data_IF_028626451585
#
_entry.id   IF_028626451585
#
_cell.length_a   1.000
_cell.length_b   1.000
_cell.length_c   1.000
_cell.angle_alpha   90.00
_cell.angle_beta   90.00
_cell.angle_gamma   90.00
#
_symmetry.space_group_name_H-M   'P 1'
#
loop_
_entity.id
_entity.type
_entity.pdbx_description
1 polymer ?
#
# COMPACT_ATOMS: atom_id res chain seq x y z
N UNK A 1 -5.78 -22.35 -13.79
CA UNK A 1 -5.23 -21.30 -12.76
C UNK A 1 -4.04 -20.40 -12.82
N UNK A 2 -4.04 -19.54 -12.87
CA UNK A 2 -3.06 -18.29 -13.04
C UNK A 2 -1.54 -18.77 -11.88
N UNK A 3 -0.77 -19.55 -11.95
CA UNK A 3 0.43 -19.59 -11.40
C UNK A 3 1.43 -18.43 -11.56
N UNK A 4 1.65 -17.78 -10.36
CA UNK A 4 1.40 -17.69 -9.22
C UNK A 4 0.22 -17.15 -8.68
N UNK A 5 -0.39 -17.35 -7.99
CA UNK A 5 -1.57 -16.84 -7.09
C UNK A 5 -1.29 -14.72 -7.10
N UNK A 6 -2.49 -14.57 -7.46
CA UNK A 6 -2.39 -12.70 -6.89
C UNK A 6 -2.89 -12.45 -5.97
N UNK A 7 -2.45 -12.04 -4.96
CA UNK A 7 -2.51 -11.50 -3.81
C UNK A 7 -2.87 -9.77 -4.28
N UNK A 8 -4.53 -9.41 -3.92
CA UNK A 8 -4.71 -8.07 -3.51
C UNK A 8 -4.44 -7.48 -2.53
N UNK A 9 -3.76 -6.35 -2.13
CA UNK A 9 -3.14 -5.71 -1.05
C UNK A 9 -3.77 -3.95 -1.05
N UNK A 10 -5.06 -4.35 -0.30
CA UNK A 10 -5.63 -2.97 -0.01
C UNK A 10 -4.64 -2.31 1.13
N UNK A 11 -4.84 -1.38 1.07
CA UNK A 11 -3.88 0.14 1.95
C UNK A 11 -5.12 1.14 1.98
N UNK A 12 -4.73 1.68 3.16
CA UNK A 12 -5.46 3.64 3.38
C UNK A 12 -4.23 4.45 4.25
N UNK A 13 -4.05 5.86 4.31
CA UNK A 13 -4.05 6.57 4.86
C UNK A 13 -4.04 6.55 6.19
N UNK A 14 -3.40 6.85 7.50
CA UNK A 14 -3.08 7.05 9.01
C UNK A 14 -4.88 7.83 9.23
N UNK A 15 -5.65 7.22 10.22
CA UNK A 15 -6.93 7.54 10.46
C UNK A 15 -7.99 7.76 9.10
N UNK A 16 -7.89 6.97 8.54
CA UNK A 16 -8.90 6.47 7.05
C UNK A 16 -8.92 5.40 6.72
N UNK A 17 -9.19 4.49 7.91
CA UNK A 17 -9.01 2.57 7.46
C UNK A 17 -10.02 2.55 7.23
N UNK A 18 -11.19 3.50 7.49
CA UNK A 18 -12.87 3.45 6.13
C UNK A 18 -12.73 3.74 4.82
N UNK A 19 -11.44 3.77 4.36
CA UNK A 19 -11.49 4.32 3.19
C UNK A 19 -10.19 3.60 2.56
N UNK A 20 -10.51 2.76 2.01
CA UNK A 20 -9.76 1.95 1.67
C UNK A 20 -9.91 2.57 -0.15
N UNK A 21 -8.85 2.43 -0.48
CA UNK A 21 -8.46 2.84 -1.81
C UNK A 21 -8.36 1.11 -2.95
N UNK A 22 -8.85 0.96 -3.89
CA UNK A 22 -9.60 -0.51 -4.34
C UNK A 22 -10.17 -0.26 -5.46
N UNK A 23 -9.81 -0.30 -6.56
CA UNK A 23 -10.88 0.28 -7.82
C UNK A 23 -11.49 -1.37 -7.89
N UNK A 24 -12.73 -1.23 -8.14
CA UNK A 24 -13.86 -2.59 -8.48
C UNK A 24 -14.49 -3.29 -7.46
N UNK A 25 -15.08 -3.06 -6.02
CA UNK A 25 -16.22 -3.93 -5.57
C UNK A 25 -17.32 -4.64 -6.84
N UNK A 26 -17.16 -5.92 -6.96
CA UNK A 26 -17.68 -6.55 -7.67
C UNK A 26 -18.88 -6.86 -6.15
N UNK A 27 -19.84 -6.28 -6.16
CA UNK A 27 -20.57 -6.72 -5.05
C UNK A 27 -20.69 -7.95 -4.28
N UNK A 28 -20.56 -8.93 -4.93
CA UNK A 28 -20.96 -10.14 -4.49
C UNK A 28 -19.76 -11.07 -3.63
N UNK A 29 -20.04 -10.74 -2.39
CA UNK A 29 -19.27 -11.37 -1.00
C UNK A 29 -19.05 -10.16 0.35
N UNK A 30 -19.37 -9.03 -0.26
CA UNK A 30 -18.60 -8.07 1.01
C UNK A 30 -19.67 -7.60 2.09
N UNK A 31 -21.01 -7.69 1.81
CA UNK A 31 -21.97 -6.93 1.94
C UNK A 31 -22.01 -7.40 4.09
N UNK A 32 -20.89 -7.61 4.65
CA UNK A 32 -21.23 -8.35 6.12
C UNK A 32 -20.18 -8.39 7.32
N UNK A 33 -19.19 -7.19 6.72
CA UNK A 33 -17.87 -6.80 7.83
C UNK A 33 -17.26 -5.40 7.74
N UNK A 34 -17.92 -4.38 8.96
CA UNK A 34 -17.04 -3.68 9.35
C UNK A 34 -15.30 -4.17 9.49
N UNK A 35 -14.68 -2.91 8.59
CA UNK A 35 -13.16 -3.26 9.20
C UNK A 35 -12.21 -4.58 8.33
N UNK A 36 -12.50 -4.54 7.42
CA UNK A 36 -11.42 -6.02 6.53
C UNK A 36 -10.55 -4.80 6.11
N UNK A 37 -10.86 -4.15 5.27
CA UNK A 37 -9.79 -2.59 4.99
C UNK A 37 -8.88 -2.36 6.24
N UNK A 38 -8.81 -2.37 7.13
CA UNK A 38 -7.44 -2.22 8.14
C UNK A 38 -6.63 -3.24 8.72
N UNK A 39 -6.55 -4.79 8.49
CA UNK A 39 -6.04 -6.03 8.99
C UNK A 39 -4.99 -6.19 8.18
N UNK A 40 -4.82 -6.65 6.67
CA UNK A 40 -3.86 -6.61 5.81
C UNK A 40 -2.81 -6.05 6.06
N UNK A 41 -3.44 -4.55 5.79
CA UNK A 41 -1.99 -3.46 6.17
C UNK A 41 -1.13 -3.15 6.98
N UNK A 42 -2.06 -3.12 8.22
CA UNK A 42 -1.55 -2.95 9.59
C UNK A 42 -0.91 -4.15 10.34
N UNK A 43 -1.69 -5.35 10.08
CA UNK A 43 -1.19 -6.66 10.40
C UNK A 43 0.26 -6.96 9.27
N UNK A 44 0.33 -6.16 8.47
CA UNK A 44 1.80 -6.51 7.73
C UNK A 44 2.94 -5.56 8.75
N UNK A 45 2.15 -4.39 9.34
CA UNK A 45 3.47 -3.69 10.00
C UNK A 45 3.66 -4.08 11.25
N UNK A 46 2.62 -5.06 11.91
CA UNK A 46 2.83 -5.59 13.16
C UNK A 46 3.92 -7.19 12.98
N UNK A 47 3.50 -7.44 11.84
CA UNK A 47 4.22 -8.55 11.54
C UNK A 47 5.84 -8.34 11.25
N UNK A 48 6.15 -7.31 10.89
CA UNK A 48 7.54 -6.64 10.60
C UNK A 48 7.76 -6.44 12.02
N UNK A 49 7.31 -6.32 13.39
CA UNK A 49 7.78 -5.90 14.74
C UNK A 49 7.89 -7.08 15.01
N UNK A 50 7.34 -8.29 14.79
CA UNK A 50 7.87 -9.47 15.69
C UNK A 50 8.67 -10.64 14.65
N UNK A 51 8.67 -10.02 13.86
CA UNK A 51 9.41 -11.14 12.78
C UNK A 51 10.80 -10.96 11.56
N UNK A 52 11.83 -11.15 11.66
CA UNK A 52 12.91 -10.76 10.87
C UNK A 52 12.93 -10.81 9.37
N UNK A 53 12.38 -11.75 9.25
CA UNK A 53 12.01 -12.34 7.56
C UNK A 53 10.81 -11.28 6.87
N UNK A 54 9.96 -11.11 7.78
CA UNK A 54 8.74 -9.79 7.36
C UNK A 54 9.77 -8.78 6.87
N UNK A 55 10.73 -8.24 7.67
CA UNK A 55 11.27 -7.00 7.97
C UNK A 55 12.38 -7.02 6.49
N UNK A 56 12.20 -8.27 5.92
CA UNK A 56 13.35 -8.35 4.59
C UNK A 56 12.31 -7.14 3.37
N UNK A 57 11.03 -7.90 3.68
CA UNK A 57 10.13 -7.68 2.20
C UNK A 57 9.29 -6.19 2.35
N UNK A 58 9.05 -5.73 1.20
CA UNK A 58 7.94 -4.61 0.41
C UNK A 58 6.50 -5.28 0.77
N UNK A 59 5.48 -4.50 1.19
CA UNK A 59 4.20 -5.03 0.91
C UNK A 59 3.80 -5.64 0.11
N UNK A 60 3.82 -5.32 -1.06
CA UNK A 60 4.03 -6.27 -2.70
C UNK A 60 4.79 -7.49 -2.72
N UNK A 61 5.86 -7.52 -2.13
CA UNK A 61 6.79 -8.59 -2.06
C UNK A 61 6.48 -9.57 -1.10
N UNK A 62 5.31 -8.90 0.13
CA UNK A 62 4.74 -9.69 1.07
C UNK A 62 4.37 -11.26 1.04
N UNK A 63 3.16 -11.49 0.24
CA UNK A 63 2.63 -12.90 -0.53
C UNK A 63 3.76 -13.50 -0.97
N UNK A 64 4.54 -13.78 -1.42
CA UNK A 64 5.81 -14.73 -1.59
C UNK A 64 6.27 -15.23 -0.12
N UNK A 65 6.30 -14.55 0.60
CA UNK A 65 6.96 -15.15 1.61
C UNK A 65 6.27 -15.56 2.78
N UNK A 66 4.56 -14.52 3.19
CA UNK A 66 3.39 -14.72 3.96
C UNK A 66 2.12 -14.81 3.40
N UNK A 67 1.38 -15.93 3.86
CA UNK A 67 0.40 -15.94 3.90
C UNK A 67 -1.64 -15.76 4.32
N UNK A 68 -1.98 -14.69 4.14
CA UNK A 68 -3.08 -13.94 4.49
C UNK A 68 -3.83 -15.59 5.23
N UNK A 69 -4.25 -15.33 6.73
CA UNK A 69 -4.85 -16.90 7.40
C UNK A 69 -6.26 -15.60 7.52
N UNK A 70 -7.44 -15.69 6.70
CA UNK A 70 -8.89 -15.37 7.12
C UNK A 70 -9.26 -15.55 8.41
N UNK A 71 -9.54 -16.48 8.83
CA UNK A 71 -9.61 -16.73 10.07
C UNK A 71 -8.51 -16.39 11.01
N UNK A 72 -8.40 -15.07 11.94
CA UNK A 72 -7.93 -15.03 12.84
C UNK A 72 -6.82 -13.48 12.39
N UNK A 73 -7.11 -13.13 10.94
CA UNK A 73 -7.06 -11.72 10.43
C UNK A 73 -5.24 -11.78 10.62
N UNK A 74 -4.30 -12.42 10.19
CA UNK A 74 -3.08 -12.42 10.61
C UNK A 74 -2.16 -12.69 9.33
N UNK A 75 -1.08 -12.82 9.37
CA UNK A 75 0.24 -12.87 8.23
C UNK A 75 1.08 -14.12 9.13
N UNK A 76 1.15 -15.31 8.40
CA UNK A 76 1.74 -16.49 8.46
C UNK A 76 2.95 -17.08 7.27
N UNK A 77 4.37 -17.11 8.00
CA UNK A 77 4.91 -17.46 7.34
C UNK A 77 4.32 -18.41 6.16
N UNK A 78 4.79 -18.71 5.03
CA UNK A 78 4.15 -19.71 3.75
C UNK A 78 5.40 -21.19 3.80
N UNK A 79 4.83 -22.09 3.77
CA UNK A 79 5.62 -23.04 4.17
C UNK A 79 5.84 -23.69 2.30
N UNK A 80 4.81 -23.58 2.04
CA UNK A 80 4.67 -23.84 -0.31
C UNK A 80 4.00 -22.70 -1.12
N UNK A 81 4.50 -23.24 -2.33
CA UNK A 81 3.83 -22.27 -3.56
C UNK A 81 4.91 -20.45 -3.35
N UNK A 82 4.08 -19.63 -4.12
CA UNK A 82 4.78 -18.53 -4.20
C UNK A 82 3.12 -17.62 -4.72
N UNK A 83 3.13 -16.52 -4.31
CA UNK A 83 2.53 -15.73 -4.40
C UNK A 83 2.59 -14.26 -5.06
N UNK A 84 1.85 -13.21 -5.79
CA UNK A 84 2.64 -11.74 -6.07
C UNK A 84 1.40 -11.04 -5.43
N UNK A 85 2.08 -10.48 -5.13
CA UNK A 85 0.92 -9.05 -4.26
C UNK A 85 1.02 -7.90 -5.31
N UNK A 86 -0.39 -7.73 -5.97
CA UNK A 86 -0.52 -6.44 -5.93
C UNK A 86 -1.82 -5.37 -5.35
N UNK A 87 -0.66 -3.91 -5.37
CA UNK A 87 -2.04 -2.79 -5.08
C UNK A 87 -2.06 -2.46 -5.98
N UNK A 88 -3.57 -1.46 -5.77
CA UNK A 88 -4.26 -1.18 -6.89
C UNK A 88 -3.54 -0.12 -7.41
N UNK A 89 -3.66 1.05 -8.63
CA UNK A 89 -3.38 1.66 -8.97
C UNK A 89 -4.60 3.23 -8.13
N UNK A 90 -3.21 4.23 -7.44
CA UNK A 90 -4.12 5.53 -7.10
C UNK A 90 -3.68 6.56 -8.24
N UNK A 91 -4.87 7.29 -8.52
CA UNK A 91 -4.74 8.89 -9.42
C UNK A 91 -3.68 9.37 -8.17
N UNK A 92 -2.83 10.28 -8.83
CA UNK A 92 -1.99 11.55 -8.32
C UNK A 92 -3.21 12.32 -7.94
N UNK A 93 -3.79 12.80 -8.64
CA UNK A 93 -5.36 13.21 -7.43
C UNK A 93 -5.27 13.34 -6.15
N UNK A 94 -5.02 12.37 -5.42
CA UNK A 94 -5.24 11.69 -4.16
C UNK A 94 -4.28 12.09 -3.25
N UNK A 95 -3.17 12.38 -4.02
CA UNK A 95 -2.70 13.39 -2.91
C UNK A 95 -1.78 12.19 -2.11
N UNK A 96 -1.59 12.18 -0.91
CA UNK A 96 -0.65 11.34 -0.28
C UNK A 96 -0.59 10.00 -0.34
N UNK A 97 -1.94 9.56 -0.76
CA UNK A 97 -2.04 7.82 -0.73
C UNK A 97 -1.85 7.65 -2.49
N UNK A 98 -1.61 8.22 -3.28
CA UNK A 98 -0.67 8.31 -4.31
C UNK A 98 0.84 7.88 -3.87
N UNK A 99 1.61 8.94 -3.49
CA UNK A 99 2.77 8.64 -2.56
C UNK A 99 2.64 7.46 -2.03
N UNK A 100 2.00 7.34 -0.88
CA UNK A 100 1.54 5.77 -0.11
C UNK A 100 2.25 4.84 -0.53
N UNK A 101 1.38 4.75 -2.09
CA UNK A 101 1.21 3.87 -3.05
C UNK A 101 2.67 3.61 -3.40
N UNK A 102 3.14 4.20 -3.76
CA UNK A 102 4.32 4.51 -3.91
C UNK A 102 5.72 3.55 -2.92
N UNK A 103 5.67 4.29 -2.22
CA UNK A 103 6.39 3.62 -0.73
C UNK A 103 6.10 2.15 -0.58
N UNK A 104 4.92 1.91 -0.68
CA UNK A 104 4.35 0.62 -0.19
C UNK A 104 5.31 -0.67 -1.35
N UNK A 105 5.64 -0.11 -2.71
CA UNK A 105 7.00 -0.86 -3.64
C UNK A 105 7.74 -1.15 -3.19
N UNK A 106 8.61 0.26 -2.21
CA UNK A 106 9.91 0.57 -2.28
C UNK A 106 10.20 -0.07 -0.31
N UNK A 107 9.80 0.58 0.56
CA UNK A 107 9.72 0.40 1.94
C UNK A 107 10.01 -0.90 2.40
N UNK A 108 10.50 -1.15 3.50
CA UNK A 108 11.09 -2.59 3.59
C UNK A 108 10.54 -2.58 5.31
N UNK A 109 9.80 -3.72 5.32
CA UNK A 109 10.03 -3.88 6.93
C UNK A 109 9.59 -2.74 8.00
N UNK A 110 8.44 -2.08 7.19
CA UNK A 110 8.23 -0.55 8.31
C UNK A 110 7.38 -1.58 9.33
N UNK A 111 7.64 -0.55 10.48
CA UNK A 111 6.61 -1.24 11.96
C UNK A 111 5.34 -0.13 12.53
N UNK A 112 5.57 0.88 11.61
CA UNK A 112 4.35 1.95 11.77
C UNK A 112 3.90 2.78 10.42
N UNK A 113 3.31 3.54 10.27
CA UNK A 113 3.16 4.87 9.26
C UNK A 113 4.09 5.56 9.15
N UNK A 114 4.62 6.02 10.61
CA UNK A 114 5.99 6.90 10.43
C UNK A 114 7.56 6.15 9.94
N UNK A 115 7.53 4.79 10.15
CA UNK A 115 8.41 3.98 9.60
C UNK A 115 8.32 3.98 8.02
N UNK A 116 7.01 3.88 7.71
CA UNK A 116 7.08 4.06 5.92
C UNK A 116 7.24 5.31 5.27
N UNK A 117 7.69 6.30 6.15
CA UNK A 117 7.75 8.12 5.64
C UNK A 117 9.53 7.65 6.16
N UNK A 118 9.66 7.16 6.90
CA UNK A 118 11.52 7.45 7.03
C UNK A 118 12.62 7.27 6.19
N UNK A 119 13.53 7.74 6.00
CA UNK A 119 14.31 7.65 4.90
C UNK A 119 15.80 8.37 5.32
N UNK A 120 16.91 6.66 4.85
CA UNK A 120 18.16 6.76 6.07
C UNK A 120 17.82 7.71 6.87
N UNK A 121 16.90 7.31 8.49
CA UNK A 121 17.20 7.52 9.38
C UNK A 121 16.23 8.64 10.46
N UNK A 122 15.66 9.36 8.99
CA UNK A 122 14.86 10.72 9.11
C UNK A 122 13.76 10.48 8.40
N UNK A 123 12.41 10.49 9.30
CA UNK A 123 10.99 10.86 9.45
C UNK A 123 10.50 11.85 8.43
N UNK A 124 10.04 11.67 7.73
CA UNK A 124 9.71 13.14 6.62
C UNK A 124 8.26 13.48 6.71
N UNK A 125 7.95 14.78 7.10
CA UNK A 125 6.58 15.44 7.15
C UNK A 125 5.17 14.68 6.76
N UNK A 126 5.32 14.15 5.11
CA UNK A 126 4.80 13.45 4.37
C UNK A 126 5.16 12.03 3.28
N UNK A 127 4.30 11.81 3.01
CA UNK A 127 4.52 10.83 2.06
C UNK A 127 5.01 10.99 1.15
N UNK A 128 4.73 12.31 0.40
CA UNK A 128 5.60 12.85 -0.67
C UNK A 128 6.77 13.62 -0.28
N UNK A 129 6.99 13.88 0.68
CA UNK A 129 8.58 14.24 1.23
C UNK A 129 9.61 13.08 1.15
N UNK A 130 8.79 12.14 1.71
CA UNK A 130 9.87 10.27 1.77
C UNK A 130 9.97 10.37 0.36
N UNK A 131 8.83 10.32 -0.89
CA UNK A 131 9.67 9.97 -2.33
C UNK A 131 10.45 11.03 -2.64
N UNK A 132 10.01 11.74 -2.46
CA UNK A 132 11.49 13.15 -2.70
C UNK A 132 12.77 12.59 -2.41
N UNK A 133 12.95 12.22 -0.84
CA UNK A 133 14.10 12.13 -0.51
C UNK A 133 14.68 10.83 -0.88
N UNK A 134 13.98 9.65 -1.22
CA UNK A 134 14.45 8.41 -1.99
C UNK A 134 14.86 8.86 -3.10
N UNK A 135 14.59 9.59 -4.11
CA UNK A 135 14.48 10.36 -5.56
C UNK A 135 13.70 9.46 -6.20
N UNK A 136 12.46 9.40 -5.89
CA UNK A 136 11.70 8.43 -6.88
C UNK A 136 10.24 9.58 -7.35
N UNK A 137 10.71 10.29 -7.46
CA UNK A 137 10.06 11.60 -8.23
C UNK A 137 10.55 12.85 -9.23
N UNK A 138 10.59 12.09 -10.49
CA UNK A 138 11.52 13.17 -11.49
C UNK A 138 10.95 14.50 -11.03
N UNK A 139 11.59 15.78 -11.01
CA UNK A 139 11.79 17.08 -10.94
C UNK A 139 10.18 17.92 -11.21
N UNK A 140 9.11 17.71 -9.99
CA UNK A 140 8.17 18.25 -9.65
C UNK A 140 6.51 18.22 -10.93
N UNK A 141 7.48 18.30 -12.05
CA UNK A 141 6.87 18.58 -13.62
C UNK A 141 6.08 16.88 -13.89
N UNK A 142 6.17 16.16 -13.69
CA UNK A 142 4.94 15.14 -14.34
C UNK A 142 4.00 14.76 -13.43
N UNK A 143 4.33 15.30 -11.56
CA UNK A 143 3.27 15.50 -10.80
C UNK A 143 2.15 16.44 -10.96
N UNK A 144 3.04 17.83 -10.79
CA UNK A 144 1.99 18.68 -11.30
C UNK A 144 1.45 19.14 -12.64
N UNK A 145 2.18 18.31 -13.89
CA UNK A 145 1.17 18.62 -15.04
C UNK A 145 -0.12 17.44 -15.06
N UNK A 146 0.18 16.32 -14.30
CA UNK A 146 -0.72 15.36 -13.85
C UNK A 146 -1.76 16.32 -13.19
N UNK A 147 -1.76 17.17 -12.10
CA UNK A 147 -2.61 17.76 -11.44
C UNK A 147 -2.90 18.80 -12.28
N UNK A 148 -2.26 19.82 -13.23
CA UNK A 148 -2.83 20.67 -14.28
C UNK A 148 -3.63 20.35 -15.28
N UNK A 149 -3.47 19.25 -16.02
CA UNK A 149 -4.40 18.67 -17.15
C UNK A 149 -5.62 18.69 -16.49
N UNK A 150 -5.33 17.68 -15.15
CA UNK A 150 -6.72 17.23 -14.78
C UNK A 150 -7.76 18.36 -14.81
N UNK A 151 -7.45 19.62 -14.24
CA UNK A 151 -8.35 20.66 -13.95
C UNK A 151 -8.76 21.44 -14.88
N UNK A 152 -8.04 21.20 -15.93
CA UNK A 152 -8.83 21.38 -17.23
C UNK A 152 -9.81 20.87 -17.83
N UNK A 153 -9.89 19.08 -17.75
CA UNK A 153 -11.08 18.83 -17.98
C UNK A 153 -12.19 18.38 -17.09
N UNK A 154 -12.28 19.67 -15.99
CA UNK A 154 -13.52 19.90 -15.19
C UNK A 154 -14.61 21.01 -15.74
N UNK A 155 -13.88 22.27 -16.66
CA UNK A 155 -14.94 23.22 -16.98
C UNK A 155 -15.61 22.89 -18.90
N UNK A 156 -15.82 21.51 -18.67
CA UNK A 156 -16.89 20.93 -19.93
C UNK A 156 -17.58 20.10 -19.83
N UNK A 157 -18.58 20.66 -18.84
CA UNK A 157 -20.12 19.88 -18.97
C UNK A 157 -20.87 20.88 -18.26
#
# INVERSE_FOLDING_TARGET
MRYPSVVRLPFHLLNQQQIVYGEDDDIDDVLDKPSVAASKFTAWMECNAIDSEARKLTYVEFPTKFVWILNGRFWKRRKVGKAIGRIHSVSPKLGEAYFLRILLNKVKGPTSFDDIRTVNGQTHSSFRDACYALELLDDDKEYIDAIKEASHFGSEL
#
